data_IF_352018690466
#
_entry.id   IF_352018690466
#
_cell.length_a   1.000
_cell.length_b   1.000
_cell.length_c   1.000
_cell.angle_alpha   90.00
_cell.angle_beta   90.00
_cell.angle_gamma   90.00
#
_symmetry.space_group_name_H-M   'P 1'
#
loop_
_entity.id
_entity.type
_entity.pdbx_description
1 polymer ?
#
# COMPACT_ATOMS: atom_id res chain seq x y z
N UNK A 1 2.52 -10.50 4.84
CA UNK A 1 1.39 -11.03 3.94
C UNK A 1 0.22 -10.13 3.58
N UNK A 2 0.12 -9.31 4.26
CA UNK A 2 -1.11 -8.28 3.62
C UNK A 2 0.15 -7.28 2.32
N UNK A 3 0.69 -6.84 2.59
CA UNK A 3 1.61 -5.94 1.73
C UNK A 3 1.93 -6.46 0.75
N UNK A 4 2.38 -7.81 0.96
CA UNK A 4 2.58 -8.74 -0.54
C UNK A 4 1.70 -8.93 -1.24
N UNK A 5 0.24 -9.48 -1.23
CA UNK A 5 -1.05 -9.14 -1.33
C UNK A 5 -1.15 -8.13 -2.14
N UNK A 6 -1.07 -6.57 -1.49
CA UNK A 6 -1.49 -5.43 -1.92
C UNK A 6 -0.21 -5.50 -3.33
N UNK A 7 0.54 -5.83 -3.36
CA UNK A 7 1.49 -5.69 -4.71
C UNK A 7 1.89 -6.46 -5.30
N UNK A 8 1.27 -8.42 -5.27
CA UNK A 8 0.71 -9.23 -6.23
C UNK A 8 -0.51 -8.55 -6.97
N UNK A 9 -1.40 -8.30 -6.37
CA UNK A 9 -2.88 -8.26 -6.68
C UNK A 9 -2.79 -6.55 -7.90
N UNK A 10 -2.44 -6.00 -7.14
CA UNK A 10 -3.19 -4.38 -7.36
C UNK A 10 -1.82 -3.76 -8.01
N UNK A 11 -0.52 -4.30 -7.41
CA UNK A 11 0.80 -3.72 -8.09
C UNK A 11 0.82 -2.02 -7.34
N UNK A 12 0.63 -2.28 -5.94
CA UNK A 12 0.71 -1.31 -5.12
C UNK A 12 1.99 -1.45 -4.28
N UNK A 13 3.29 -1.01 -4.13
CA UNK A 13 4.50 -1.05 -3.59
C UNK A 13 4.33 -0.17 -1.94
N UNK A 14 4.35 -1.06 -0.83
CA UNK A 14 4.32 -1.05 0.22
C UNK A 14 5.01 -1.19 1.14
N UNK A 15 5.78 -0.68 2.49
CA UNK A 15 6.37 -1.10 3.39
C UNK A 15 5.77 -1.84 4.92
N UNK A 16 5.58 -2.82 5.10
CA UNK A 16 5.22 -3.16 6.47
C UNK A 16 5.81 -2.33 7.43
N UNK A 17 4.96 -2.41 8.97
CA UNK A 17 5.17 -1.54 9.95
C UNK A 17 6.04 -2.11 10.85
N UNK A 18 6.28 -3.64 10.90
CA UNK A 18 6.75 -4.72 11.68
C UNK A 18 8.59 -4.29 11.94
N UNK A 19 8.89 -3.95 10.42
CA UNK A 19 10.00 -3.65 11.05
C UNK A 19 10.71 -2.66 11.50
N UNK A 20 9.88 -1.77 12.14
CA UNK A 20 10.04 -0.39 12.75
C UNK A 20 9.04 -0.47 14.27
N UNK A 21 8.85 -1.72 15.09
CA UNK A 21 8.64 -1.91 15.85
C UNK A 21 6.93 -1.76 15.68
N UNK A 22 6.17 -1.68 14.65
CA UNK A 22 4.75 -1.53 14.09
C UNK A 22 3.86 -2.31 13.79
N UNK A 23 3.74 -3.61 14.34
CA UNK A 23 3.61 -4.92 13.57
C UNK A 23 1.92 -4.71 12.66
N UNK A 24 0.91 -4.31 12.83
CA UNK A 24 -0.48 -3.29 12.66
C UNK A 24 -0.39 -2.41 12.17
N UNK A 25 0.81 -2.15 11.70
CA UNK A 25 0.88 -0.68 10.75
C UNK A 25 1.18 -0.94 9.33
N UNK A 26 1.34 0.12 8.23
CA UNK A 26 1.72 -0.20 7.22
C UNK A 26 2.24 1.31 7.12
N UNK A 27 3.46 1.40 6.40
CA UNK A 27 4.14 2.79 5.65
C UNK A 27 3.94 3.10 4.64
N UNK A 28 3.16 4.56 4.34
CA UNK A 28 2.77 5.43 2.93
C UNK A 28 3.69 6.33 2.34
N UNK A 29 4.61 6.15 1.62
CA UNK A 29 5.08 7.65 1.01
C UNK A 29 4.38 8.07 0.57
N UNK A 30 4.18 9.46 0.29
CA UNK A 30 3.63 10.15 -0.70
C UNK A 30 4.65 11.11 -1.41
N UNK A 31 5.92 11.19 -1.67
CA UNK A 31 7.17 11.49 -2.25
C UNK A 31 6.49 11.10 -3.36
N UNK A 32 5.57 11.44 -4.25
CA UNK A 32 5.66 11.13 -5.91
C UNK A 32 4.54 12.27 -6.19
N UNK A 33 4.30 12.46 -7.77
CA UNK A 33 3.46 13.29 -7.99
C UNK A 33 2.14 12.32 -7.51
N UNK A 34 1.01 14.05 -8.25
CA UNK A 34 -0.34 13.68 -7.28
C UNK A 34 -1.46 12.27 -8.58
N UNK A 35 -0.89 12.09 -9.31
CA UNK A 35 -1.21 10.96 -10.06
C UNK A 35 -1.13 9.85 -9.73
N UNK A 36 0.24 9.45 -9.65
CA UNK A 36 0.85 8.43 -9.27
C UNK A 36 -0.48 7.92 -7.68
N UNK A 37 -0.18 8.81 -7.25
CA UNK A 37 -0.86 8.52 -5.57
C UNK A 37 -2.38 8.55 -5.68
N UNK A 38 -3.35 9.16 -6.39
CA UNK A 38 -4.97 8.65 -6.89
C UNK A 38 -5.07 7.54 -7.25
N UNK A 39 -3.89 6.97 -8.24
CA UNK A 39 -4.41 5.42 -8.91
C UNK A 39 -4.17 4.88 -7.86
N UNK A 40 -2.85 4.67 -7.23
CA UNK A 40 -2.38 4.06 -6.06
C UNK A 40 -3.44 3.54 -4.85
N UNK A 41 -4.11 5.20 -4.76
CA UNK A 41 -5.56 5.06 -3.76
C UNK A 41 -6.34 4.37 -3.94
N UNK A 42 -6.55 4.43 -5.81
CA UNK A 42 -8.02 4.00 -6.08
C UNK A 42 -7.75 2.36 -6.11
N UNK A 43 -6.07 1.92 -6.30
CA UNK A 43 -6.00 0.52 -6.26
C UNK A 43 -6.28 -0.03 -4.98
N UNK A 44 -5.75 0.25 -3.83
CA UNK A 44 -6.05 0.19 -2.72
C UNK A 44 -7.63 -0.09 -2.41
N UNK A 45 -8.37 0.85 -2.92
CA UNK A 45 -9.73 0.50 -2.28
C UNK A 45 -10.34 -0.30 -3.48
N UNK A 46 -9.95 -0.23 -4.41
CA UNK A 46 -10.33 -2.09 -4.97
C UNK A 46 -10.26 -3.13 -4.27
N UNK A 47 -9.06 -3.57 -3.65
CA UNK A 47 -8.49 -4.29 -2.98
C UNK A 47 -9.38 -4.59 -1.48
N UNK A 48 -9.84 -3.28 -0.38
CA UNK A 48 -10.50 -3.12 0.41
C UNK A 48 -11.91 -3.63 -0.08
N UNK A 49 -12.42 -3.78 -1.25
CA UNK A 49 -13.70 -3.91 -1.31
C UNK A 49 -13.99 -5.41 -1.63
N UNK A 50 -12.85 -6.30 -2.23
CA UNK A 50 -13.02 -7.60 -1.98
C UNK A 50 -13.18 -8.84 -0.53
#
# INVERSE_FOLDING_TARGET
>A
EFTTAILEEVGVAMVTGAGFGAPENIRLSYATDMDTLKEAVARLHTFMKK
#
